data_IF_196635998502
#
_entry.id   IF_196635998502
#
_cell.length_a   1.000
_cell.length_b   1.000
_cell.length_c   1.000
_cell.angle_alpha   90.00
_cell.angle_beta   90.00
_cell.angle_gamma   90.00
#
_symmetry.space_group_name_H-M   'P 1'
#
loop_
_entity.id
_entity.type
_entity.pdbx_description
1 polymer ?
#
# COMPACT_ATOMS: atom_id res chain seq x y z
N UNK A 1 -20.91 -14.92 9.12
CA UNK A 1 -21.37 -16.38 9.09
C UNK A 1 -21.59 -16.59 8.09
N UNK A 2 -20.11 -17.64 7.47
CA UNK A 2 -20.33 -18.50 6.23
C UNK A 2 -21.32 -19.38 6.47
N UNK A 3 -22.08 -19.56 5.41
CA UNK A 3 -23.34 -20.84 5.43
C UNK A 3 -22.78 -22.07 4.49
N UNK A 4 -22.31 -23.24 5.86
CA UNK A 4 -21.83 -24.27 4.70
C UNK A 4 -22.55 -24.92 3.55
N UNK A 5 -23.76 -24.84 3.51
CA UNK A 5 -24.12 -25.24 2.33
C UNK A 5 -24.55 -24.49 1.23
N UNK A 6 -23.85 -23.35 1.25
CA UNK A 6 -23.96 -22.32 -0.07
C UNK A 6 -23.55 -23.11 -1.28
N UNK A 7 -24.25 -23.02 -2.30
CA UNK A 7 -23.54 -24.15 -3.61
C UNK A 7 -22.29 -22.93 -3.59
N UNK A 8 -21.26 -23.46 -4.36
CA UNK A 8 -20.16 -22.76 -4.97
C UNK A 8 -20.23 -22.00 -6.08
N UNK A 9 -20.00 -21.17 -6.27
CA UNK A 9 -20.43 -19.62 -7.19
C UNK A 9 -19.79 -20.14 -8.56
N UNK A 10 -20.33 -20.78 -9.71
CA UNK A 10 -19.85 -21.14 -10.92
C UNK A 10 -19.80 -20.05 -12.21
N UNK A 11 -18.86 -20.62 -12.57
CA UNK A 11 -18.56 -19.08 -14.09
C UNK A 11 -19.88 -18.13 -14.55
N UNK A 12 -20.60 -18.66 -14.35
CA UNK A 12 -22.40 -18.08 -14.63
C UNK A 12 -22.88 -17.50 -13.30
N UNK A 13 -22.36 -17.04 -12.21
CA UNK A 13 -22.40 -16.53 -11.60
C UNK A 13 -21.80 -15.14 -11.45
N UNK A 14 -20.84 -15.38 -11.91
CA UNK A 14 -20.40 -13.96 -12.27
C UNK A 14 -20.88 -13.11 -12.94
N UNK A 15 -21.38 -11.63 -12.23
CA UNK A 15 -21.57 -10.27 -12.41
C UNK A 15 -21.13 -9.67 -12.96
N UNK A 16 -19.55 -9.23 -12.70
CA UNK A 16 -18.56 -8.76 -13.15
C UNK A 16 -17.24 -8.71 -12.76
N UNK A 17 -16.18 -8.06 -13.57
CA UNK A 17 -14.95 -8.29 -13.35
C UNK A 17 -14.44 -7.08 -13.53
N UNK A 18 -13.33 -6.35 -12.71
CA UNK A 18 -13.18 -5.66 -11.96
C UNK A 18 -10.97 -5.40 -12.32
N UNK A 19 -10.80 -4.64 -13.20
CA UNK A 19 -9.29 -4.17 -13.06
C UNK A 19 -8.72 -3.58 -11.48
N UNK A 20 -7.64 -3.55 -11.17
CA UNK A 20 -6.87 -3.54 -10.31
C UNK A 20 -6.02 -2.42 -10.28
N UNK A 21 -5.90 -2.12 -11.47
CA UNK A 21 -5.16 -0.92 -11.89
C UNK A 21 -5.79 1.03 -11.16
N UNK A 22 -4.97 1.42 -10.43
CA UNK A 22 -4.79 2.10 -9.83
C UNK A 22 -6.86 2.27 -8.86
N UNK A 23 -6.49 1.04 -8.57
CA UNK A 23 -7.70 0.97 -7.16
C UNK A 23 -7.13 1.46 -5.67
N UNK A 24 -8.22 1.92 -5.68
CA UNK A 24 -8.03 2.29 -4.06
C UNK A 24 -8.77 1.79 -3.04
N UNK A 25 -7.73 1.19 -1.47
CA UNK A 25 -8.97 0.65 -0.79
C UNK A 25 -8.48 1.58 0.60
N UNK A 26 -9.38 1.19 1.76
CA UNK A 26 -9.66 1.63 3.12
C UNK A 26 -10.76 1.63 3.79
N UNK A 27 -10.65 2.37 4.94
CA UNK A 27 -11.79 1.54 6.13
C UNK A 27 -12.89 2.60 5.38
N UNK A 28 -14.20 2.24 5.49
CA UNK A 28 -15.28 2.42 5.35
C UNK A 28 -15.96 3.40 6.63
N UNK A 29 -14.95 4.21 7.29
CA UNK A 29 -15.68 5.23 8.25
C UNK A 29 -16.64 5.53 9.03
N UNK A 30 -17.57 6.22 7.54
CA UNK A 30 -18.62 7.24 7.42
C UNK A 30 -19.68 5.88 7.03
N UNK A 31 -19.67 4.69 7.07
CA UNK A 31 -20.93 3.67 7.32
C UNK A 31 -20.35 2.36 8.73
N UNK A 32 -21.49 3.05 9.42
CA UNK A 32 -21.42 2.69 10.85
C UNK A 32 -22.48 1.68 11.16
N UNK A 33 -23.14 1.18 9.65
CA UNK A 33 -24.42 0.05 10.35
C UNK A 33 -23.53 -0.73 10.21
N UNK A 34 -22.30 -1.41 10.11
CA UNK A 34 -21.87 -2.99 10.08
C UNK A 34 -20.28 -2.67 10.56
N UNK A 35 -19.71 -3.17 11.26
CA UNK A 35 -18.39 -3.18 11.48
C UNK A 35 -17.53 -4.00 10.42
N UNK A 36 -16.16 -4.04 10.33
CA UNK A 36 -15.18 -4.20 9.15
C UNK A 36 -15.22 -3.90 7.79
N UNK A 37 -16.12 -2.88 8.07
CA UNK A 37 -16.13 -2.46 6.06
C UNK A 37 -15.50 -1.77 5.71
N UNK A 38 -14.73 -2.10 4.60
CA UNK A 38 -14.00 -1.75 3.36
C UNK A 38 -14.24 -1.01 2.78
N UNK A 39 -14.26 0.37 2.08
CA UNK A 39 -14.20 1.04 1.30
C UNK A 39 -13.48 0.72 -0.16
N UNK A 40 -13.96 0.36 -1.17
CA UNK A 40 -13.09 0.24 -2.09
C UNK A 40 -13.53 0.69 -3.21
N UNK A 41 -12.51 1.80 -4.35
CA UNK A 41 -13.13 2.06 -5.71
C UNK A 41 -11.98 1.16 -6.78
N UNK A 42 -12.43 1.15 -7.75
CA UNK A 42 -11.93 0.39 -9.06
C UNK A 42 -12.65 1.08 -10.01
N UNK A 43 -12.31 1.21 -11.69
CA UNK A 43 -12.83 1.43 -12.82
C UNK A 43 -13.98 2.79 -12.81
N UNK A 44 -13.69 3.50 -11.60
CA UNK A 44 -14.50 4.65 -11.40
C UNK A 44 -16.01 4.29 -10.52
N UNK A 45 -16.58 2.55 -10.13
CA UNK A 45 -17.26 2.60 -9.65
C UNK A 45 -16.72 2.70 -7.98
N UNK A 46 -17.76 2.52 -6.82
CA UNK A 46 -17.26 3.05 -5.70
C UNK A 46 -18.20 1.62 -5.08
N UNK A 47 -17.80 0.81 -4.11
CA UNK A 47 -18.72 -0.17 -2.93
C UNK A 47 -18.05 -0.72 -1.96
N UNK A 48 -18.71 -1.33 -0.92
CA UNK A 48 -18.29 -1.79 0.12
C UNK A 48 -18.67 -2.99 0.46
N UNK A 49 -17.29 -3.42 1.37
CA UNK A 49 -16.82 -4.37 1.57
C UNK A 49 -17.07 -5.05 2.74
N UNK A 50 -17.74 -6.10 3.23
CA UNK A 50 -18.09 -6.40 4.72
C UNK A 50 -16.59 -7.49 4.79
N UNK A 51 -15.46 -7.25 6.03
CA UNK A 51 -15.10 -8.44 6.33
C UNK A 51 -15.52 -9.24 7.48
N UNK A 52 -14.58 -10.62 7.79
CA UNK A 52 -15.23 -11.22 8.62
C UNK A 52 -14.78 -10.52 10.46
N UNK A 53 -13.78 -10.51 10.06
CA UNK A 53 -13.07 -9.67 11.70
C UNK A 53 -11.99 -8.35 10.90
N UNK A 54 -11.51 -8.00 11.95
CA UNK A 54 -10.39 -6.87 12.14
C UNK A 54 -9.23 -7.40 11.60
N UNK A 55 -8.65 -8.58 11.59
CA UNK A 55 -7.41 -9.25 10.37
C UNK A 55 -7.77 -9.38 8.97
N UNK A 56 -9.14 -9.86 8.94
CA UNK A 56 -9.39 -9.67 7.18
C UNK A 56 -9.72 -8.40 7.07
N UNK A 57 -10.02 -7.47 7.58
CA UNK A 57 -9.82 -5.90 7.08
C UNK A 57 -8.66 -5.34 6.41
N UNK A 58 -7.42 -5.72 7.47
CA UNK A 58 -6.17 -5.56 7.36
C UNK A 58 -5.33 -6.20 6.06
N UNK A 59 -6.24 -7.40 5.84
CA UNK A 59 -5.35 -8.37 4.65
C UNK A 59 -5.92 -7.99 3.67
N UNK A 60 -7.45 -8.03 3.60
CA UNK A 60 -7.75 -7.57 2.45
C UNK A 60 -7.39 -6.29 1.87
N UNK A 61 -7.21 -5.36 2.18
CA UNK A 61 -6.47 -3.96 2.33
C UNK A 61 -5.13 -3.51 1.79
N UNK A 62 -4.44 -4.82 2.33
CA UNK A 62 -2.99 -4.67 2.01
C UNK A 62 -3.04 -5.73 0.66
N UNK A 63 -3.94 -6.97 0.37
CA UNK A 63 -3.84 -7.41 -1.14
C UNK A 63 -4.50 -7.00 -2.08
N UNK A 64 -5.44 -5.44 -1.82
CA UNK A 64 -5.83 -4.88 -2.99
C UNK A 64 -4.71 -4.01 -3.62
N UNK A 65 -3.89 -3.19 -2.13
CA UNK A 65 -2.80 -2.29 -2.38
C UNK A 65 -1.88 -2.91 -3.31
N UNK A 66 -1.29 -4.18 -2.92
CA UNK A 66 -0.60 -4.75 -3.42
C UNK A 66 -0.52 -5.49 -5.00
N UNK A 67 -2.03 -5.90 -4.99
CA UNK A 67 -2.26 -5.82 -5.84
C UNK A 67 -2.16 -5.10 -6.82
N UNK A 68 -2.50 -3.71 -6.78
CA UNK A 68 -2.61 -2.37 -7.56
C UNK A 68 -1.61 -1.98 -7.93
N UNK A 69 -0.46 -1.96 -6.92
CA UNK A 69 1.26 -2.06 -7.52
C UNK A 69 1.50 -2.84 -8.61
N UNK A 70 1.09 -3.95 -8.96
CA UNK A 70 1.27 -4.72 -10.11
C UNK A 70 0.21 -5.21 -10.93
N UNK A 71 -0.46 -4.22 -10.80
CA UNK A 71 -1.49 -4.51 -11.86
C UNK A 71 -1.63 -3.52 -13.15
N UNK A 72 -0.70 -2.33 -12.70
CA UNK A 72 -0.24 -1.93 -14.17
C UNK A 72 0.35 -2.15 -15.24
N UNK A 73 0.91 -1.99 -16.42
CA UNK A 73 2.12 -2.27 -17.06
C UNK A 73 3.29 -1.96 -16.98
N UNK A 74 4.15 -2.91 -17.24
CA UNK A 74 5.46 -2.56 -16.68
C UNK A 74 6.05 -1.54 -16.79
N UNK A 75 6.11 -0.98 -18.22
CA UNK A 75 6.62 0.39 -18.49
C UNK A 75 6.00 1.61 -17.91
N UNK A 76 4.81 1.37 -17.11
CA UNK A 76 4.00 2.24 -16.44
C UNK A 76 3.97 2.72 -15.22
N UNK A 77 4.53 1.27 -14.47
CA UNK A 77 5.06 0.96 -13.18
C UNK A 77 6.25 2.21 -12.64
N UNK A 78 6.20 2.85 -11.98
CA UNK A 78 7.18 3.27 -10.87
C UNK A 78 7.94 2.65 -10.33
N UNK A 79 9.22 3.33 -10.67
CA UNK A 79 10.31 1.94 -10.11
C UNK A 79 10.63 2.52 -8.45
N UNK A 80 10.65 1.25 -7.70
CA UNK A 80 10.57 0.90 -6.31
C UNK A 80 11.86 2.16 -5.73
N UNK A 81 11.05 3.02 -5.21
CA UNK A 81 12.15 3.74 -4.62
C UNK A 81 13.05 2.54 -3.49
N UNK A 82 14.33 2.92 -3.45
CA UNK A 82 15.62 2.13 -3.39
C UNK A 82 15.80 2.35 -1.81
N UNK A 83 16.11 1.75 -0.74
CA UNK A 83 16.46 2.01 0.50
C UNK A 83 17.30 3.22 0.34
N UNK A 84 17.01 4.93 0.94
CA UNK A 84 17.80 5.77 1.00
C UNK A 84 18.97 5.52 1.87
N UNK A 85 20.26 5.04 1.55
CA UNK A 85 21.27 5.09 2.40
C UNK A 85 21.82 6.37 2.60
N UNK A 86 22.05 6.46 3.79
CA UNK A 86 22.73 7.93 4.60
C UNK A 86 24.30 8.53 3.36
N UNK A 87 24.08 9.36 2.77
CA UNK A 87 25.75 9.56 2.27
C UNK A 87 26.62 9.69 2.89
N UNK A 88 27.77 8.89 3.42
CA UNK A 88 29.13 9.30 3.44
C UNK A 88 29.34 10.53 3.80
N UNK A 89 29.18 11.63 5.07
CA UNK A 89 29.58 12.92 4.76
C UNK A 89 31.32 12.96 5.06
N UNK A 90 31.99 13.45 4.05
CA UNK A 90 33.53 13.32 4.16
C UNK A 90 33.91 14.37 4.89
N UNK A 91 34.04 13.80 6.36
CA UNK A 91 35.03 15.01 7.94
C UNK A 91 36.29 15.58 6.84
N UNK A 92 36.12 16.99 6.81
CA UNK A 92 36.79 17.85 5.80
C UNK A 92 38.17 17.91 7.12
N UNK A 93 38.84 17.66 7.13
CA UNK A 93 40.12 17.60 8.27
C UNK A 93 40.35 19.24 8.52
N UNK A 94 40.34 19.59 9.32
CA UNK A 94 40.52 20.77 10.25
C UNK A 94 41.90 20.71 9.82
N UNK A 95 42.38 21.66 8.80
CA UNK A 95 43.71 22.16 8.81
C UNK A 95 44.06 22.92 10.29
N UNK A 96 45.23 22.02 10.89
CA UNK A 96 45.67 22.46 11.98
C UNK A 96 46.58 24.05 11.62
N UNK A 97 45.99 25.11 12.64
CA UNK A 97 46.93 26.04 12.72
C UNK A 97 48.37 25.65 13.04
N UNK A 98 49.24 25.69 12.26
CA UNK A 98 50.56 26.04 13.16
C UNK A 98 50.52 27.24 13.82
N UNK A 99 50.97 26.88 14.96
CA UNK A 99 51.42 28.54 16.11
C UNK A 99 52.78 28.29 15.86
N UNK A 100 53.02 29.56 15.46
CA UNK A 100 54.48 30.09 15.67
C UNK A 100 54.73 30.34 17.03
N UNK A 101 55.88 29.38 17.62
CA UNK A 101 56.35 30.37 18.79
C UNK A 101 57.32 31.47 18.30
N UNK A 102 56.99 32.73 18.77
CA UNK A 102 57.89 33.67 19.21
C UNK A 102 58.60 33.41 20.09
N UNK A 103 60.09 33.96 19.97
CA UNK A 103 61.36 33.79 20.60
C UNK A 103 61.87 35.30 19.99
N UNK A 104 62.21 36.24 21.11
CA UNK A 104 63.53 37.22 21.17
C UNK A 104 64.68 37.76 19.99
#
# INVERSE_FOLDING_TARGET
REDPGAPLPSPKDLIKEYRLSNAESGLGTDYTKRRNVIRIRMEGEQFLLQAADVAGVVDWIEGFQAAANIALDLDERPMPKGPMFPRRRRRRARRAESSQPETS
#
